data_IF_376412121494
#
_entry.id   IF_376412121494
#
_cell.length_a   1.000
_cell.length_b   1.000
_cell.length_c   1.000
_cell.angle_alpha   90.00
_cell.angle_beta   90.00
_cell.angle_gamma   90.00
#
_symmetry.space_group_name_H-M   'P 1'
#
loop_
_entity.id
_entity.type
_entity.pdbx_description
1 polymer ?
#
# COMPACT_ATOMS: atom_id res chain seq x y z
N UNK A 1 20.47 7.00 3.51
CA UNK A 1 21.15 6.58 4.10
C UNK A 1 20.27 6.88 5.47
N UNK A 2 18.73 6.95 5.63
CA UNK A 2 18.32 6.94 6.92
C UNK A 2 18.06 6.12 8.29
N UNK A 3 17.93 6.11 9.04
CA UNK A 3 17.55 5.31 10.45
C UNK A 3 15.65 5.41 9.94
N UNK A 4 15.30 4.05 10.14
CA UNK A 4 13.58 4.04 10.44
C UNK A 4 13.24 4.41 11.43
N UNK A 5 12.37 5.65 11.90
CA UNK A 5 11.73 5.51 13.37
C UNK A 5 10.14 4.90 13.09
N UNK A 6 10.01 3.80 14.03
CA UNK A 6 9.12 3.24 14.30
C UNK A 6 7.70 3.74 14.95
N UNK A 7 7.67 5.18 15.17
CA UNK A 7 6.79 6.30 15.84
C UNK A 7 6.37 6.79 14.88
N UNK A 8 6.54 7.25 13.76
CA UNK A 8 5.62 8.17 12.63
C UNK A 8 5.15 7.61 11.72
N UNK A 9 5.29 6.18 10.98
CA UNK A 9 4.75 5.03 10.38
C UNK A 9 3.59 5.32 10.45
N UNK A 10 2.38 5.70 9.26
CA UNK A 10 1.24 5.51 9.24
C UNK A 10 1.11 3.77 9.25
N UNK A 11 0.00 3.17 9.98
CA UNK A 11 -0.04 1.99 10.14
C UNK A 11 -1.23 1.22 10.11
N UNK A 12 -2.44 0.88 9.31
CA UNK A 12 -3.34 0.24 9.07
C UNK A 12 -3.72 -0.90 8.69
N UNK A 13 -4.14 -2.08 9.73
CA UNK A 13 -4.61 -3.08 8.87
C UNK A 13 -5.23 -3.88 8.15
N UNK A 14 -5.83 -4.80 7.94
CA UNK A 14 -7.08 -5.08 7.10
C UNK A 14 -8.35 -5.81 7.73
N UNK A 15 -8.81 -5.26 9.08
CA UNK A 15 -9.51 -5.78 9.96
C UNK A 15 -10.98 -4.70 9.41
N UNK A 16 -10.80 -3.56 8.38
CA UNK A 16 -12.20 -2.77 8.59
C UNK A 16 -12.62 -3.46 7.16
N UNK A 17 -11.35 -4.38 6.43
CA UNK A 17 -11.87 -4.88 5.06
C UNK A 17 -12.90 -5.87 4.99
N UNK A 18 -14.06 -6.11 4.33
CA UNK A 18 -15.31 -6.77 4.08
C UNK A 18 -15.01 -7.34 2.87
N UNK A 19 -15.45 -8.64 2.98
CA UNK A 19 -15.94 -9.43 1.17
C UNK A 19 -16.64 -8.41 0.29
N UNK A 20 -17.88 -7.49 0.96
CA UNK A 20 -18.49 -6.68 -0.16
C UNK A 20 -17.64 -5.77 -0.63
N UNK A 21 -16.26 -5.31 -0.11
CA UNK A 21 -15.94 -4.93 -0.86
C UNK A 21 -14.83 -5.38 -1.74
N UNK A 22 -14.47 -6.39 -1.59
CA UNK A 22 -13.59 -6.89 -3.15
C UNK A 22 -14.85 -6.69 -4.27
N UNK A 23 -15.95 -7.40 -3.94
CA UNK A 23 -16.65 -7.43 -5.32
C UNK A 23 -17.21 -5.93 -5.54
N UNK A 24 -17.25 -4.82 -5.07
CA UNK A 24 -17.39 -3.52 -5.24
C UNK A 24 -16.24 -3.13 -6.48
N UNK A 25 -14.63 -3.64 -5.33
CA UNK A 25 -13.35 -3.20 -5.95
C UNK A 25 -13.62 -4.05 -7.53
N UNK A 26 -13.70 -5.15 -7.34
CA UNK A 26 -13.78 -6.04 -8.53
C UNK A 26 -14.29 -5.10 -9.82
N UNK A 27 -15.78 -4.87 -9.87
CA UNK A 27 -16.65 -4.02 -10.72
C UNK A 27 -15.74 -2.45 -11.22
N UNK A 28 -14.79 -2.13 -10.22
CA UNK A 28 -13.90 -0.64 -10.62
C UNK A 28 -12.58 -1.01 -11.46
N UNK A 29 -12.74 -1.92 -11.52
CA UNK A 29 -10.95 -3.08 -12.68
C UNK A 29 -9.94 -2.89 -11.29
N UNK A 30 -10.08 -2.53 -10.65
CA UNK A 30 -8.63 -2.58 -9.22
C UNK A 30 -9.35 -3.92 -8.43
N UNK A 31 -7.88 -3.76 -7.41
CA UNK A 31 -7.61 -4.74 -6.52
C UNK A 31 -7.05 -4.29 -5.23
N UNK A 32 -7.49 -4.88 -4.07
CA UNK A 32 -7.54 -4.63 -2.94
C UNK A 32 -5.91 -5.27 -2.00
N UNK A 33 -4.90 -4.81 -2.05
CA UNK A 33 -3.60 -4.67 -1.46
C UNK A 33 -2.79 -4.04 -0.45
N UNK A 34 -2.62 -4.84 0.34
CA UNK A 34 -2.20 -4.05 1.76
C UNK A 34 -0.29 -4.07 1.38
N UNK A 35 0.13 -3.14 0.91
CA UNK A 35 1.06 -2.13 0.73
C UNK A 35 2.04 -1.49 1.92
N UNK A 36 3.00 -1.48 1.23
CA UNK A 36 4.00 -1.23 2.58
C UNK A 36 4.95 -0.05 1.53
N UNK A 37 4.78 1.25 1.96
CA UNK A 37 5.44 2.72 0.61
C UNK A 37 6.24 3.08 1.51
N UNK A 38 6.85 3.67 1.31
CA UNK A 38 7.93 4.66 1.64
C UNK A 38 8.46 5.76 0.46
N UNK A 39 7.84 6.76 0.55
CA UNK A 39 8.30 7.90 -0.57
C UNK A 39 9.26 9.51 0.42
N UNK A 40 9.75 9.91 -0.45
CA UNK A 40 11.02 10.77 -0.20
C UNK A 40 10.17 12.16 -0.75
N UNK A 41 8.77 13.08 0.40
CA UNK A 41 8.55 14.58 -0.27
C UNK A 41 8.93 15.27 0.60
N UNK A 42 9.93 16.20 -0.29
CA UNK A 42 10.32 17.71 0.07
C UNK A 42 11.75 17.09 0.99
N UNK A 43 12.55 16.25 0.81
CA UNK A 43 13.52 15.76 1.53
C UNK A 43 13.17 15.36 3.38
N UNK A 44 11.87 14.78 3.34
CA UNK A 44 11.89 14.07 4.16
C UNK A 44 10.85 12.88 4.39
N UNK A 45 10.73 11.86 4.92
CA UNK A 45 10.23 10.11 4.59
C UNK A 45 9.02 10.21 4.95
N UNK A 46 8.27 9.37 4.07
CA UNK A 46 7.00 9.18 4.37
C UNK A 46 6.61 7.78 4.13
N UNK A 47 6.50 6.91 5.18
CA UNK A 47 6.03 5.64 5.79
C UNK A 47 4.94 5.07 5.79
N UNK A 48 4.34 4.18 5.15
CA UNK A 48 3.05 3.70 5.09
C UNK A 48 2.79 2.60 5.37
N UNK A 49 1.65 1.83 5.91
CA UNK A 49 1.40 0.75 5.82
C UNK A 49 0.08 0.66 5.64
N UNK A 50 -0.87 0.15 4.55
CA UNK A 50 -2.23 0.38 4.46
C UNK A 50 -3.20 -0.48 3.60
N UNK A 51 -4.59 -0.89 3.45
CA UNK A 51 -5.24 -1.19 2.35
C UNK A 51 -4.77 -0.37 1.69
N UNK A 52 -4.59 -0.64 0.16
CA UNK A 52 -4.26 0.43 -1.31
C UNK A 52 -5.14 -0.48 -2.22
N UNK A 53 -5.75 0.45 -2.78
CA UNK A 53 -6.72 0.17 -4.21
C UNK A 53 -5.86 0.42 -5.47
N UNK A 54 -5.32 -0.82 -6.03
CA UNK A 54 -4.65 -0.85 -7.48
C UNK A 54 -5.73 -1.54 -8.47
N UNK A 55 -4.66 -0.61 -9.76
CA UNK A 55 -5.27 -0.99 -10.65
C UNK A 55 -4.87 -2.55 -11.03
N UNK A 56 -5.79 -3.19 -11.70
CA UNK A 56 -5.73 -4.92 -12.10
C UNK A 56 -4.44 -4.84 -13.18
N UNK A 57 -4.59 -4.08 -14.06
CA UNK A 57 -3.14 -4.30 -14.82
C UNK A 57 -2.17 -3.49 -14.48
N UNK A 58 -1.84 -3.29 -13.33
CA UNK A 58 -0.60 -2.98 -12.37
C UNK A 58 0.50 -3.89 -12.54
N UNK A 59 1.63 -3.65 -12.26
CA UNK A 59 2.60 -4.68 -11.68
C UNK A 59 2.05 -5.38 -10.43
N UNK A 60 2.23 -4.16 -9.36
CA UNK A 60 1.53 -4.75 -7.96
C UNK A 60 -0.13 -5.61 -8.02
N UNK A 61 -1.17 -5.12 -9.01
CA UNK A 61 -2.11 -5.99 -9.00
C UNK A 61 -2.16 -7.21 -9.61
N UNK A 62 -0.74 -7.17 -10.64
CA UNK A 62 -0.96 -9.06 -10.65
C UNK A 62 -0.48 -9.69 -9.80
N UNK A 63 0.21 -9.57 -8.56
CA UNK A 63 1.04 -10.14 -7.92
C UNK A 63 -0.03 -11.16 -7.26
N UNK A 64 -0.36 -12.01 -6.97
CA UNK A 64 -0.70 -13.62 -6.75
C UNK A 64 -0.54 -14.13 -6.03
N UNK A 65 -1.17 -15.28 -5.49
CA UNK A 65 -0.88 -16.63 -4.24
C UNK A 65 0.45 -16.10 -3.35
N UNK A 66 1.37 -16.71 -3.48
CA UNK A 66 2.87 -16.67 -2.86
C UNK A 66 4.11 -16.08 -3.16
N UNK A 67 3.32 -15.21 -4.25
CA UNK A 67 4.50 -14.13 -4.67
C UNK A 67 4.02 -12.73 -3.75
N UNK A 68 5.40 -12.29 -3.86
CA UNK A 68 5.56 -11.08 -3.16
C UNK A 68 6.15 -10.34 -4.39
N UNK A 69 6.34 -8.93 -4.15
CA UNK A 69 7.21 -7.73 -5.52
C UNK A 69 7.55 -6.52 -3.83
N UNK A 70 8.20 -6.01 -4.96
CA UNK A 70 9.07 -5.05 -4.83
C UNK A 70 9.31 -3.65 -5.49
N UNK A 71 8.36 -2.64 -5.59
CA UNK A 71 8.80 -1.49 -6.78
C UNK A 71 9.78 -0.49 -6.11
N UNK A 72 10.97 -0.47 -7.18
CA UNK A 72 11.53 0.68 -6.84
C UNK A 72 11.80 1.53 -7.82
N UNK A 73 11.16 3.00 -7.20
CA UNK A 73 10.93 4.25 -8.88
C UNK A 73 12.20 5.42 -8.16
N UNK A 74 13.03 5.67 -8.92
CA UNK A 74 14.53 6.74 -9.05
C UNK A 74 14.75 7.11 -10.32
N UNK A 75 15.78 8.31 -9.64
CA UNK A 75 16.14 8.71 -11.14
C UNK A 75 17.59 8.42 -10.92
N UNK A 76 17.97 7.85 -12.10
CA UNK A 76 17.97 7.70 -13.49
C UNK A 76 17.54 6.56 -13.81
N UNK A 77 17.35 5.70 -13.01
CA UNK A 77 17.04 3.88 -13.25
C UNK A 77 15.63 4.17 -13.84
N UNK A 78 14.69 5.37 -13.65
CA UNK A 78 13.26 4.85 -13.51
C UNK A 78 12.61 4.07 -12.47
N UNK A 79 11.85 2.82 -12.77
CA UNK A 79 10.76 2.37 -11.97
C UNK A 79 11.65 0.68 -12.63
N UNK A 80 11.94 -0.04 -11.27
CA UNK A 80 12.27 -1.14 -11.01
C UNK A 80 11.59 -2.21 -10.31
N UNK A 81 10.97 -3.42 -11.35
CA UNK A 81 10.23 -4.26 -10.69
C UNK A 81 11.00 -5.74 -10.05
N UNK A 82 10.92 -5.95 -9.17
CA UNK A 82 11.92 -7.10 -8.05
C UNK A 82 10.25 -8.17 -8.24
N UNK A 83 10.14 -9.56 -8.72
CA UNK A 83 9.27 -10.50 -7.87
C UNK A 83 9.66 -11.63 -7.61
N UNK A 84 8.92 -12.43 -6.98
CA UNK A 84 9.76 -13.86 -6.21
C UNK A 84 8.91 -14.54 -5.69
N UNK A 85 8.45 -15.64 -5.21
CA UNK A 85 7.87 -15.98 -3.99
C UNK A 85 8.68 -16.04 -2.87
N UNK A 86 7.59 -15.42 -1.71
CA UNK A 86 7.98 -15.44 -0.46
C UNK A 86 8.00 -16.32 0.54
N UNK A 87 7.01 -17.23 0.07
CA UNK A 87 6.57 -18.52 1.12
C UNK A 87 6.62 -19.76 0.58
N UNK A 88 6.65 -20.73 1.24
CA UNK A 88 7.13 -22.26 0.94
C UNK A 88 8.34 -22.66 1.36
N UNK A 89 8.74 -24.10 1.30
CA UNK A 89 10.22 -24.40 1.87
C UNK A 89 11.18 -24.32 0.75
N UNK A 90 11.02 -24.01 -0.57
CA UNK A 90 11.87 -23.71 -1.54
C UNK A 90 12.74 -22.44 -1.53
N UNK A 91 11.76 -21.45 -1.61
CA UNK A 91 12.53 -20.19 -1.84
C UNK A 91 12.74 -20.22 -0.48
N UNK A 92 12.22 -20.41 0.58
CA UNK A 92 12.78 -19.87 2.25
C UNK A 92 14.29 -20.85 2.55
N UNK A 93 14.23 -22.09 2.06
CA UNK A 93 15.54 -22.80 1.83
C UNK A 93 16.69 -22.08 0.89
N UNK A 94 16.23 -21.76 -0.12
CA UNK A 94 16.96 -21.00 -0.85
C UNK A 94 17.54 -19.86 -0.17
N UNK A 95 16.38 -19.17 0.45
CA UNK A 95 17.44 -18.06 0.70
C UNK A 95 18.21 -18.08 1.91
N UNK A 96 18.02 -19.07 2.99
CA UNK A 96 19.09 -19.58 4.23
C UNK A 96 19.91 -19.73 3.84
N UNK A 97 20.09 -20.53 2.54
CA UNK A 97 21.27 -21.25 2.11
C UNK A 97 22.32 -20.01 1.76
N UNK A 98 21.30 -19.06 0.87
CA UNK A 98 22.60 -18.00 -0.41
C UNK A 98 22.91 -16.89 0.95
N UNK A 99 22.15 -16.70 2.54
CA UNK A 99 23.03 -15.98 3.34
C UNK A 99 24.01 -17.18 3.79
N UNK A 100 23.73 -18.14 4.14
CA UNK A 100 24.54 -18.96 4.89
C UNK A 100 26.04 -19.09 3.96
N UNK A 101 25.77 -19.54 2.60
CA UNK A 101 26.89 -19.29 1.77
C UNK A 101 27.57 -18.14 1.69
N UNK A 102 26.85 -16.83 1.86
CA UNK A 102 27.55 -15.57 1.94
C UNK A 102 28.30 -15.08 3.03
N UNK A 103 27.77 -15.86 4.28
CA UNK A 103 28.74 -15.52 5.64
C UNK A 103 29.95 -16.21 5.27
N UNK A 104 29.91 -17.81 4.73
CA UNK A 104 30.94 -18.58 4.73
C UNK A 104 32.38 -18.34 3.42
N UNK A 105 31.50 -17.60 2.59
CA UNK A 105 32.04 -17.04 2.09
C UNK A 105 32.93 -15.65 2.17
N UNK A 106 32.63 -15.18 3.54
CA UNK A 106 33.31 -13.41 4.32
C UNK A 106 32.68 -12.54 3.54
N UNK A 107 31.76 -12.80 3.07
CA UNK A 107 30.85 -11.22 2.12
C UNK A 107 30.31 -10.62 3.55
N UNK A 108 30.75 -10.53 3.91
CA UNK A 108 30.41 -9.22 5.02
C UNK A 108 30.21 -7.87 4.67
N UNK A 109 29.14 -7.51 4.37
CA UNK A 109 29.30 -5.95 4.00
C UNK A 109 27.63 -5.74 5.19
N UNK A 110 28.35 -3.84 4.99
CA UNK A 110 27.13 -3.73 5.81
C UNK A 110 25.52 -3.50 4.57
N UNK A 111 24.37 -3.46 4.98
CA UNK A 111 23.17 -3.71 4.24
C UNK A 111 23.10 -2.25 3.78
N UNK A 112 23.41 -1.26 3.93
CA UNK A 112 23.24 -0.32 2.57
C UNK A 112 24.71 0.64 2.97
N UNK A 113 25.25 -0.29 2.86
CA UNK A 113 27.08 0.37 2.34
C UNK A 113 27.71 1.00 3.89
N UNK A 114 27.03 1.30 4.17
CA UNK A 114 27.80 2.05 5.88
C UNK A 114 27.38 1.63 7.13
N UNK A 115 28.12 2.06 8.24
CA UNK A 115 27.69 1.56 9.39
C UNK A 115 26.43 2.24 9.63
N UNK A 116 25.70 1.67 10.64
CA UNK A 116 23.96 2.27 11.00
C UNK A 116 24.16 3.96 12.12
N UNK A 117 25.56 3.54 12.82
CA UNK A 117 26.01 5.11 13.49
C UNK A 117 26.59 6.21 12.59
N UNK A 118 26.53 5.90 11.56
CA UNK A 118 26.81 6.79 10.14
C UNK A 118 26.10 7.02 9.32
N UNK A 119 24.67 6.49 9.40
CA UNK A 119 23.18 7.04 9.29
C UNK A 119 22.76 7.91 9.91
N UNK A 120 22.12 9.09 8.91
CA UNK A 120 21.17 10.58 9.45
C UNK A 120 19.82 9.65 9.91
N UNK A 121 19.68 10.41 10.88
CA UNK A 121 17.88 10.34 10.66
C UNK A 121 17.38 11.33 10.40
N UNK A 122 16.19 10.68 9.30
CA UNK A 122 15.63 11.88 8.62
C UNK A 122 14.55 12.33 9.07
N UNK A 123 13.88 13.42 9.20
CA UNK A 123 12.72 14.20 8.77
C UNK A 123 10.96 13.41 8.39
N UNK A 124 10.17 13.09 9.44
CA UNK A 124 9.23 12.14 8.64
C UNK A 124 8.48 13.47 8.09
N UNK A 125 7.60 13.08 7.28
CA UNK A 125 6.22 14.13 6.45
C UNK A 125 5.44 13.95 7.27
N UNK A 126 4.71 15.13 7.51
CA UNK A 126 3.25 15.21 8.25
C UNK A 126 2.66 14.82 7.18
N UNK A 127 1.86 13.54 7.77
CA UNK A 127 0.82 12.61 7.36
C UNK A 127 -0.75 13.77 6.96
N UNK A 128 -0.70 14.44 7.94
CA UNK A 128 -2.07 15.23 7.79
C UNK A 128 -2.42 16.50 6.57
N UNK A 129 -0.88 16.48 5.87
CA UNK A 129 -0.59 17.39 4.79
C UNK A 129 -0.76 16.44 3.44
N UNK A 130 -0.73 15.20 3.55
CA UNK A 130 -0.92 14.24 2.42
C UNK A 130 -1.89 14.22 1.44
N UNK A 131 -2.32 14.51 0.53
CA UNK A 131 -4.06 14.31 -0.31
C UNK A 131 -3.45 13.20 -0.92
N UNK A 132 -4.14 12.25 -1.12
CA UNK A 132 -4.64 10.75 -2.15
C UNK A 132 -5.77 10.73 -2.37
N UNK A 133 -6.62 9.72 -3.39
CA UNK A 133 -8.32 9.84 -3.17
C UNK A 133 -8.18 8.51 -2.63
N UNK A 134 -9.42 8.41 -1.82
CA UNK A 134 -9.92 7.72 -1.08
C UNK A 134 -11.22 6.40 -1.37
N UNK A 135 -11.05 5.64 -0.73
CA UNK A 135 -12.32 4.51 -0.93
C UNK A 135 -12.86 4.75 -0.08
N UNK A 136 -14.68 5.02 -0.05
CA UNK A 136 -15.72 5.05 0.82
C UNK A 136 -16.94 4.27 0.59
N UNK A 137 -16.58 3.21 1.66
CA UNK A 137 -18.19 2.86 1.87
C UNK A 137 -19.41 3.31 2.41
N UNK A 138 -20.18 3.26 2.34
CA UNK A 138 -21.30 3.91 3.39
C UNK A 138 -22.90 3.23 3.21
N UNK A 139 -22.77 2.37 4.45
CA UNK A 139 -24.10 1.95 4.23
C UNK A 139 -25.39 3.00 4.74
N UNK A 140 -26.65 3.16 3.77
CA UNK A 140 -27.88 4.46 4.04
C UNK A 140 -28.97 3.28 3.69
N UNK A 141 -30.08 3.93 4.60
CA UNK A 141 -31.36 3.55 3.92
C UNK A 141 -31.55 4.17 2.61
N UNK A 142 -32.28 3.04 1.87
CA UNK A 142 -32.85 3.72 0.52
C UNK A 142 -33.98 4.79 0.46
N UNK A 143 -33.72 5.41 0.54
CA UNK A 143 -34.69 6.48 0.88
C UNK A 143 -34.27 7.42 -0.46
N UNK A 144 -35.22 8.08 -1.50
CA UNK A 144 -34.99 9.61 -1.81
C UNK A 144 -34.19 10.41 -1.13
N UNK A 145 -32.99 10.98 -2.22
CA UNK A 145 -32.64 12.33 -1.24
C UNK A 145 -31.14 11.57 -0.56
N UNK A 146 -30.79 10.93 0.08
CA UNK A 146 -29.88 10.21 0.68
C UNK A 146 -28.69 10.36 0.25
N UNK A 147 -28.22 10.57 -1.74
CA UNK A 147 -27.27 10.37 -2.29
C UNK A 147 -27.23 11.87 -2.37
N UNK A 148 -28.10 12.67 -2.55
CA UNK A 148 -27.95 13.99 -2.66
C UNK A 148 -27.36 14.44 -1.37
N UNK A 149 -28.05 14.34 -0.04
CA UNK A 149 -26.97 14.84 0.94
C UNK A 149 -25.95 14.37 1.16
N UNK A 150 -25.59 13.25 0.76
CA UNK A 150 -23.98 12.81 0.60
C UNK A 150 -23.15 13.20 -0.27
N UNK A 151 -23.37 13.47 -1.33
CA UNK A 151 -22.85 14.51 -2.32
C UNK A 151 -22.90 16.28 -2.32
N UNK A 152 -23.58 16.46 -1.49
CA UNK A 152 -23.91 17.93 -0.49
C UNK A 152 -23.01 17.94 0.32
N UNK A 153 -22.90 16.74 0.99
CA UNK A 153 -21.66 17.20 2.61
C UNK A 153 -20.10 16.93 2.03
N UNK A 154 -19.88 15.86 0.86
CA UNK A 154 -18.66 16.18 0.52
C UNK A 154 -18.57 17.39 -0.65
N UNK A 155 -19.20 17.89 -1.43
CA UNK A 155 -19.09 19.13 -1.94
C UNK A 155 -18.58 20.63 -1.08
N UNK A 156 -19.57 20.22 -0.01
CA UNK A 156 -19.07 21.58 1.07
C UNK A 156 -17.76 21.58 1.93
N UNK A 157 -17.22 20.14 1.50
CA UNK A 157 -15.97 19.85 2.17
C UNK A 157 -15.06 19.73 1.12
N UNK A 158 -15.07 20.59 -0.20
CA UNK A 158 -14.45 20.53 -1.62
C UNK A 158 -13.93 18.98 -1.86
N UNK A 159 -14.80 17.73 -1.45
CA UNK A 159 -14.03 16.60 -1.73
C UNK A 159 -14.97 16.06 -3.18
N UNK A 160 -14.56 15.86 -4.31
CA UNK A 160 -14.39 15.56 -5.76
C UNK A 160 -14.67 13.78 -5.81
N UNK A 161 -16.24 13.81 -6.30
CA UNK A 161 -16.06 11.96 -6.57
C UNK A 161 -15.76 11.32 -7.37
N UNK A 162 -15.01 11.03 -8.10
CA UNK A 162 -14.55 10.27 -8.87
C UNK A 162 -15.23 9.05 -9.50
N UNK A 163 -15.78 8.41 -8.50
CA UNK A 163 -16.65 7.21 -8.77
C UNK A 163 -17.19 6.89 -8.14
N UNK A 164 -18.55 6.38 -8.37
CA UNK A 164 -19.42 5.79 -7.14
C UNK A 164 -20.19 4.68 -8.07
N UNK A 165 -20.83 3.48 -6.79
CA UNK A 165 -21.30 2.40 -7.20
C UNK A 165 -22.64 2.51 -6.31
N UNK A 166 -23.64 2.51 -6.70
CA UNK A 166 -24.76 2.21 -5.77
C UNK A 166 -25.62 1.09 -5.99
N UNK A 167 -25.02 0.23 -4.99
CA UNK A 167 -25.73 -1.54 -4.89
C UNK A 167 -27.28 -1.52 -4.10
N UNK A 168 -28.39 -1.93 -4.90
CA UNK A 168 -29.59 -1.81 -4.08
C UNK A 168 -29.57 -3.51 -2.55
N UNK A 169 -30.20 -3.07 -1.58
CA UNK A 169 -29.99 -4.00 -0.66
C UNK A 169 -31.03 -4.95 -1.15
N UNK A 170 -30.39 -6.36 -1.77
CA UNK A 170 -31.25 -7.32 -2.21
C UNK A 170 -32.08 -7.95 -1.18
N UNK A 171 -31.89 -7.31 0.25
CA UNK A 171 -32.78 -8.55 1.32
C UNK A 171 -33.94 -8.37 1.35
N UNK A 172 -34.38 -6.93 0.68
CA UNK A 172 -35.99 -7.18 0.57
C UNK A 172 -37.20 -7.37 -0.68
N UNK A 173 -37.22 -8.83 -0.64
CA UNK A 173 -38.07 -9.18 -1.43
C UNK A 173 -38.92 -9.66 -0.64
#
# INVERSE_FOLDING_TARGET
>A
NCKISKSQSLMEGIEKIEATDFDIVEKLNLRIKLLGITEIINNKIFERVHPCLVSRDSYIGNVTDVMNAVILEGKPVGESVMQGEGAGPGPTTSALMSDLLSILRGNIKFPFGISNNKRNISNSYNYNSYENSLYLRVEVKDKPGVLSSITNILAKNNISVQRLIQIPDNKKK
#
